data_IF_804602297662
#
_entry.id   IF_804602297662
#
_cell.length_a   1.000
_cell.length_b   1.000
_cell.length_c   1.000
_cell.angle_alpha   90.00
_cell.angle_beta   90.00
_cell.angle_gamma   90.00
#
_symmetry.space_group_name_H-M   'P 1'
#
loop_
_entity.id
_entity.type
_entity.pdbx_description
1 polymer ?
#
# COMPACT_ATOMS: atom_id res chain seq x y z
N UNK A 1 1.47 21.79 -15.55
CA UNK A 1 2.04 22.41 -16.19
C UNK A 1 3.05 23.38 -14.81
N UNK A 2 1.81 23.26 -13.41
CA UNK A 2 2.62 23.48 -12.26
C UNK A 2 3.48 22.78 -11.73
N UNK A 3 3.18 21.33 -11.54
CA UNK A 3 3.84 20.63 -10.26
C UNK A 3 5.22 20.47 -11.62
N UNK A 4 5.34 20.38 -13.06
CA UNK A 4 6.85 20.50 -13.69
C UNK A 4 7.51 21.44 -13.02
N UNK A 5 7.15 22.36 -13.29
CA UNK A 5 8.03 23.77 -12.53
C UNK A 5 8.31 23.83 -11.44
N UNK A 6 7.34 22.88 -10.70
CA UNK A 6 7.63 23.01 -9.12
C UNK A 6 9.04 22.00 -8.36
N UNK A 7 9.36 21.34 -9.92
CA UNK A 7 10.40 19.75 -9.38
C UNK A 7 10.99 20.26 -10.50
N UNK A 8 10.94 20.97 -11.43
CA UNK A 8 12.13 21.12 -11.98
C UNK A 8 13.64 21.42 -11.50
N UNK A 9 13.63 21.96 -10.59
CA UNK A 9 15.40 22.22 -9.73
C UNK A 9 15.60 20.69 -9.01
N UNK A 10 14.99 19.85 -8.85
CA UNK A 10 15.40 18.38 -8.03
C UNK A 10 15.67 18.08 -9.28
N UNK A 11 14.68 17.70 -10.49
CA UNK A 11 15.31 16.69 -11.60
C UNK A 11 16.59 17.43 -11.97
N UNK A 12 16.77 18.99 -12.50
CA UNK A 12 18.33 19.29 -13.05
C UNK A 12 19.03 19.32 -11.91
N UNK A 13 19.03 19.21 -10.81
CA UNK A 13 20.33 18.85 -10.10
C UNK A 13 20.56 17.66 -10.03
N UNK A 14 19.71 16.84 -9.72
CA UNK A 14 19.72 15.30 -9.45
C UNK A 14 20.39 14.69 -10.87
N UNK A 15 20.22 15.22 -12.47
CA UNK A 15 20.72 14.99 -13.44
C UNK A 15 22.49 15.10 -13.45
N UNK A 16 21.83 16.60 -12.88
CA UNK A 16 23.66 17.13 -13.05
C UNK A 16 24.40 16.43 -11.69
N UNK A 17 23.95 16.28 -10.89
CA UNK A 17 24.56 15.34 -9.56
C UNK A 17 25.37 13.89 -10.37
N UNK A 18 24.06 13.47 -11.12
CA UNK A 18 24.14 12.04 -11.58
C UNK A 18 25.29 11.67 -12.57
N UNK A 19 25.82 12.48 -13.43
CA UNK A 19 26.86 12.69 -14.40
C UNK A 19 28.13 12.74 -13.86
N UNK A 20 27.99 13.85 -13.11
CA UNK A 20 28.84 14.75 -12.49
C UNK A 20 29.80 13.86 -11.58
N UNK A 21 28.85 13.62 -10.29
CA UNK A 21 29.37 12.42 -9.32
C UNK A 21 29.31 11.11 -9.37
N UNK A 22 28.39 10.28 -10.88
CA UNK A 22 27.98 9.57 -10.50
C UNK A 22 27.20 8.89 -9.66
N UNK A 23 26.62 7.61 -10.52
CA UNK A 23 25.17 7.03 -9.46
C UNK A 23 25.10 6.88 -7.89
N UNK A 24 24.75 7.00 -7.32
CA UNK A 24 24.65 6.71 -6.06
C UNK A 24 24.88 5.54 -5.41
N UNK A 25 24.19 4.74 -6.40
CA UNK A 25 24.74 3.32 -6.66
C UNK A 25 24.93 2.93 -7.81
N UNK A 26 26.07 1.87 -8.64
CA UNK A 26 26.44 1.73 -9.42
C UNK A 26 25.49 1.18 -10.28
N UNK A 27 24.17 0.50 -9.89
CA UNK A 27 22.95 -0.44 -10.52
C UNK A 27 22.13 0.67 -10.41
N UNK A 28 22.69 1.76 -10.25
CA UNK A 28 21.04 3.36 -10.60
C UNK A 28 21.61 3.96 -11.98
N UNK A 29 20.65 3.63 -12.60
CA UNK A 29 20.46 4.23 -13.70
C UNK A 29 19.83 5.61 -13.28
N UNK A 30 20.13 6.74 -14.79
CA UNK A 30 19.17 8.44 -14.15
C UNK A 30 18.04 7.76 -14.12
N UNK A 31 17.22 7.23 -14.53
CA UNK A 31 15.88 7.56 -13.87
C UNK A 31 15.70 6.66 -12.42
N UNK A 32 16.35 5.98 -12.07
CA UNK A 32 16.27 5.42 -10.98
C UNK A 32 16.85 6.34 -9.79
N UNK A 33 17.87 6.98 -10.40
CA UNK A 33 18.35 8.28 -9.31
C UNK A 33 17.74 9.15 -9.37
N UNK A 34 16.53 9.57 -9.98
CA UNK A 34 15.62 10.70 -10.38
C UNK A 34 14.55 10.16 -9.51
N UNK A 35 13.92 8.51 -10.01
CA UNK A 35 13.21 8.10 -8.85
C UNK A 35 13.07 8.31 -7.27
N UNK A 36 14.65 7.86 -6.67
CA UNK A 36 14.73 8.21 -5.69
C UNK A 36 14.48 9.44 -5.24
N UNK A 37 15.39 10.43 -5.27
CA UNK A 37 15.53 11.47 -5.13
C UNK A 37 14.42 12.33 -5.01
N UNK A 38 13.54 12.24 -5.64
CA UNK A 38 11.73 12.24 -5.28
C UNK A 38 11.53 12.20 -4.48
N UNK A 39 11.47 10.52 -4.78
CA UNK A 39 10.49 9.77 -3.33
C UNK A 39 11.06 10.47 -2.17
N UNK A 40 12.89 10.57 -1.88
CA UNK A 40 13.49 11.06 -0.52
C UNK A 40 12.56 12.58 -0.52
N UNK A 41 12.93 13.49 -1.41
CA UNK A 41 12.50 15.01 -1.25
C UNK A 41 10.50 14.87 -0.85
N UNK A 42 9.39 13.66 -1.42
CA UNK A 42 8.23 13.69 -0.71
C UNK A 42 8.24 12.98 0.70
N UNK A 43 9.48 12.16 0.80
CA UNK A 43 9.64 11.89 2.83
C UNK A 43 10.03 12.50 3.83
N UNK A 44 10.50 13.85 3.44
CA UNK A 44 10.61 14.55 4.03
C UNK A 44 10.21 16.23 3.66
N UNK A 45 9.38 15.86 3.24
CA UNK A 45 7.96 16.90 3.55
C UNK A 45 7.22 16.94 4.74
N UNK A 46 6.71 18.54 4.92
CA UNK A 46 6.46 18.78 6.33
C UNK A 46 4.49 18.39 6.48
N UNK A 47 4.18 16.96 5.22
CA UNK A 47 2.61 16.39 5.55
C UNK A 47 2.82 15.46 6.33
N UNK A 48 1.66 15.91 6.82
CA UNK A 48 1.15 14.74 7.89
C UNK A 48 1.47 13.36 7.21
N UNK A 49 1.12 12.13 7.75
CA UNK A 49 1.10 10.78 7.76
C UNK A 49 -0.08 10.29 6.76
N UNK A 50 -1.05 11.08 7.83
CA UNK A 50 -2.83 11.08 6.75
C UNK A 50 -2.59 11.98 5.56
N UNK A 51 -1.80 12.98 5.13
CA UNK A 51 -1.59 13.75 3.76
C UNK A 51 -1.00 12.64 2.98
N UNK A 52 -0.30 12.13 3.23
CA UNK A 52 0.85 11.32 2.94
C UNK A 52 0.10 10.00 1.99
N UNK A 53 -0.65 9.37 3.42
CA UNK A 53 -1.87 8.52 3.11
C UNK A 53 -3.14 8.58 1.63
N UNK A 54 -3.04 9.63 2.17
CA UNK A 54 -4.70 9.83 1.14
C UNK A 54 -3.63 10.47 -0.48
N UNK A 55 -2.59 11.26 -0.44
CA UNK A 55 -1.45 11.46 -1.81
C UNK A 55 -1.14 9.79 -2.24
N UNK A 56 -1.09 8.96 -1.25
CA UNK A 56 -1.28 7.44 -1.99
C UNK A 56 -1.99 6.56 -2.96
N UNK A 57 -3.35 7.30 -2.42
CA UNK A 57 -4.44 6.58 -3.49
C UNK A 57 -4.66 7.30 -5.12
N UNK A 58 -3.43 8.82 -5.30
CA UNK A 58 -3.84 9.01 -6.53
C UNK A 58 -2.77 7.87 -7.43
N UNK A 59 -1.74 7.02 -7.08
CA UNK A 59 -0.74 6.17 -7.60
C UNK A 59 -1.91 5.31 -8.40
N UNK A 60 -1.45 4.99 -9.56
CA UNK A 60 -2.12 4.63 -10.73
C UNK A 60 -2.11 2.86 -10.02
N UNK A 61 -3.01 2.28 -10.32
CA UNK A 61 -2.90 0.99 -9.82
C UNK A 61 -2.23 0.25 -10.57
N UNK A 62 -1.58 -0.88 -10.06
CA UNK A 62 -0.52 -1.60 -10.85
C UNK A 62 -1.23 -2.46 -11.84
N UNK A 63 -0.63 -2.83 -12.82
CA UNK A 63 -1.34 -4.14 -14.11
C UNK A 63 -1.86 -5.51 -13.66
N UNK A 64 -3.08 -6.13 -13.68
CA UNK A 64 -2.67 -7.56 -13.02
C UNK A 64 -2.64 -8.87 -13.80
N UNK A 65 -1.69 -9.67 -13.40
CA UNK A 65 -1.26 -10.38 -14.56
C UNK A 65 -2.49 -11.25 -14.68
N UNK A 66 -1.86 -11.46 -16.44
CA UNK A 66 -3.24 -12.19 -16.77
C UNK A 66 -3.82 -13.58 -16.89
N UNK A 67 -5.08 -13.26 -16.79
CA UNK A 67 -5.77 -14.80 -15.48
C UNK A 67 -5.99 -14.79 -14.29
N UNK A 68 -5.76 -13.63 -13.41
CA UNK A 68 -5.65 -13.41 -12.27
C UNK A 68 -7.11 -12.37 -12.78
N UNK A 69 -8.10 -13.01 -10.82
CA UNK A 69 -8.92 -12.34 -11.09
C UNK A 69 -8.49 -11.64 -9.97
N UNK A 70 -9.97 -10.66 -9.79
CA UNK A 70 -9.95 -9.46 -8.50
C UNK A 70 -11.29 -9.86 -8.00
N UNK A 71 -11.55 -10.38 -6.69
CA UNK A 71 -12.61 -9.98 -5.86
C UNK A 71 -12.50 -9.08 -4.99
N UNK A 72 -13.09 -7.81 -4.99
CA UNK A 72 -12.64 -6.54 -3.61
C UNK A 72 -13.93 -6.96 -3.02
N UNK A 73 -13.50 -6.43 -1.55
CA UNK A 73 -14.97 -6.99 -0.62
C UNK A 73 -14.23 -5.94 0.76
N UNK A 74 -15.31 -5.79 1.46
CA UNK A 74 -15.50 -5.26 2.88
C UNK A 74 -15.72 -6.07 4.05
N UNK A 75 -13.94 -5.49 4.89
CA UNK A 75 -14.04 -6.79 5.93
C UNK A 75 -14.97 -5.52 7.13
N UNK A 76 -15.84 -6.55 7.87
CA UNK A 76 -16.78 -5.93 8.56
C UNK A 76 -15.88 -5.14 10.31
N UNK A 77 -16.10 -4.08 10.60
CA UNK A 77 -15.29 -3.63 12.13
C UNK A 77 -15.72 -4.58 12.84
N UNK A 78 -17.34 -5.34 13.02
CA UNK A 78 -16.69 -6.48 14.16
C UNK A 78 -15.51 -7.34 14.36
N UNK A 79 -15.24 -7.50 13.63
CA UNK A 79 -13.73 -8.08 13.74
C UNK A 79 -12.61 -7.61 14.47
N UNK A 80 -12.68 -6.33 13.92
CA UNK A 80 -11.96 -5.27 15.24
C UNK A 80 -12.26 -4.79 16.30
N UNK A 81 -13.50 -4.85 16.51
CA UNK A 81 -14.18 -4.82 17.71
C UNK A 81 -14.13 -5.52 18.43
N UNK A 82 -14.07 -6.93 18.11
CA UNK A 82 -13.41 -8.17 18.71
C UNK A 82 -11.63 -7.97 18.60
N UNK A 83 -11.01 -7.82 18.19
CA UNK A 83 -9.52 -7.95 17.98
C UNK A 83 -9.05 -6.39 19.68
N UNK A 84 -10.32 -5.67 19.37
CA UNK A 84 -9.51 -4.63 20.08
C UNK A 84 -9.99 -4.99 21.80
N UNK A 85 -10.67 -5.94 22.19
CA UNK A 85 -10.86 -5.88 23.39
C UNK A 85 -9.32 -7.30 23.73
N UNK A 86 -8.49 -7.96 23.00
CA UNK A 86 -7.14 -8.54 23.42
C UNK A 86 -6.10 -7.44 22.89
N UNK A 87 -6.28 -6.29 22.46
CA UNK A 87 -5.39 -5.15 22.23
C UNK A 87 -5.30 -4.54 23.55
N UNK A 88 -6.59 -3.81 23.74
CA UNK A 88 -6.29 -3.36 25.41
C UNK A 88 -5.97 -3.88 25.79
N UNK A 89 -5.57 -4.98 26.25
CA UNK A 89 -5.14 -5.98 27.41
C UNK A 89 -3.58 -5.80 27.02
N UNK A 90 -3.31 -5.87 26.07
CA UNK A 90 -1.92 -5.85 25.61
C UNK A 90 -1.00 -4.97 26.07
N UNK A 91 -1.95 -3.66 25.16
CA UNK A 91 -1.25 -2.06 25.25
C UNK A 91 -1.69 -1.91 26.31
N UNK A 92 -2.30 -2.19 27.44
CA UNK A 92 -2.54 -1.21 28.55
C UNK A 92 -1.12 -0.77 29.26
N UNK A 93 0.10 -1.32 29.31
CA UNK A 93 1.18 -0.99 29.75
C UNK A 93 1.47 0.18 29.02
N UNK A 94 1.60 0.55 27.79
CA UNK A 94 2.04 1.44 27.12
C UNK A 94 0.88 2.64 27.03
N UNK A 95 -0.16 2.49 27.20
CA UNK A 95 -1.52 3.58 26.95
C UNK A 95 -0.68 5.18 27.30
N UNK A 96 0.48 5.27 28.34
CA UNK A 96 0.31 6.44 28.22
C UNK A 96 1.50 7.58 26.90
N UNK A 97 2.16 6.01 26.37
CA UNK A 97 2.77 6.52 24.63
C UNK A 97 2.03 6.15 23.75
N UNK A 98 0.71 6.01 23.59
CA UNK A 98 -0.05 5.31 22.71
C UNK A 98 -0.83 6.52 22.40
N UNK A 99 -1.00 7.20 21.21
CA UNK A 99 -2.51 7.54 21.06
C UNK A 99 -3.77 6.92 20.65
N UNK A 100 -4.50 7.88 21.31
CA UNK A 100 -5.58 7.13 21.49
C UNK A 100 -6.91 6.40 20.03
N UNK A 101 -6.36 7.36 18.98
CA UNK A 101 -6.81 7.34 18.16
C UNK A 101 -7.43 5.98 17.78
N UNK A 102 -6.13 4.69 17.88
CA UNK A 102 -6.73 3.74 17.68
C UNK A 102 -7.30 2.54 17.84
N UNK A 103 -8.03 3.33 18.92
CA UNK A 103 -9.55 2.59 19.28
C UNK A 103 -10.33 3.44 18.96
N UNK A 104 -10.55 4.31 18.30
CA UNK A 104 -11.43 5.31 17.26
C UNK A 104 -11.53 4.53 15.87
N UNK A 105 -12.62 3.64 15.84
CA UNK A 105 -13.10 2.28 14.49
C UNK A 105 -13.96 3.34 13.89
N UNK A 106 -13.25 4.94 13.15
CA UNK A 106 -14.56 5.72 12.55
C UNK A 106 -14.90 5.22 11.14
N UNK A 107 -14.13 4.66 10.27
CA UNK A 107 -14.41 3.80 9.23
C UNK A 107 -15.74 2.76 9.32
N UNK A 108 -15.66 2.00 8.24
CA UNK A 108 -16.75 1.12 8.21
C UNK A 108 -16.56 0.00 7.63
N UNK A 109 -15.05 -0.07 8.09
CA UNK A 109 -14.42 -1.78 7.44
C UNK A 109 -12.85 -1.38 7.10
N UNK A 110 -12.52 -2.84 6.91
CA UNK A 110 -11.17 -2.77 5.64
C UNK A 110 -11.56 -2.94 4.43
N UNK A 111 -11.54 -2.60 3.74
CA UNK A 111 -11.22 -2.88 1.98
C UNK A 111 -10.03 -3.64 1.70
N UNK A 112 -10.61 -4.83 1.07
CA UNK A 112 -9.67 -6.02 1.15
C UNK A 112 -10.06 -6.83 -0.38
N UNK A 113 -9.20 -7.11 -0.89
CA UNK A 113 -8.87 -7.92 -2.42
C UNK A 113 -8.71 -9.03 -2.10
N UNK A 114 -9.21 -10.43 -3.07
CA UNK A 114 -8.99 -11.70 -3.25
C UNK A 114 -8.05 -11.28 -4.81
N UNK A 115 -7.04 -11.94 -4.89
CA UNK A 115 -6.79 -12.15 -6.23
C UNK A 115 -6.37 -13.69 -6.10
N UNK A 116 -6.93 -14.31 -7.10
CA UNK A 116 -7.17 -15.66 -7.47
C UNK A 116 -6.77 -15.99 -8.92
N UNK A 117 -6.42 -17.03 -9.16
CA UNK A 117 -6.58 -17.87 -10.65
C UNK A 117 -7.98 -18.77 -10.86
N UNK A 118 -8.59 -18.15 -11.30
CA UNK A 118 -10.30 -18.84 -11.59
C UNK A 118 -10.10 -20.57 -12.53
N UNK A 119 -10.53 -21.18 -12.04
CA UNK A 119 -10.47 -22.95 -12.58
C UNK A 119 -9.25 -23.30 -12.59
N UNK A 120 -8.45 -23.14 -10.83
CA UNK A 120 -6.91 -23.51 -10.97
C UNK A 120 -7.68 -25.20 -10.43
N UNK A 121 -8.23 -25.69 -9.76
CA UNK A 121 -8.92 -26.29 -9.00
C UNK A 121 -8.71 -26.37 -7.33
N UNK A 122 -8.44 -24.93 -6.65
CA UNK A 122 -8.28 -24.57 -5.70
C UNK A 122 -9.46 -25.26 -4.92
N UNK A 123 -10.58 -25.28 -4.99
CA UNK A 123 -11.30 -25.28 -5.07
C UNK A 123 -11.67 -26.40 -4.25
N UNK A 124 -11.18 -27.75 -4.81
CA UNK A 124 -11.36 -29.19 -4.81
C UNK A 124 -10.36 -29.92 -4.16
N UNK A 125 -9.22 -28.72 -3.90
CA UNK A 125 -7.99 -29.03 -3.16
C UNK A 125 -8.56 -29.62 -1.59
N UNK A 126 -8.00 -30.65 -0.87
CA UNK A 126 -7.64 -30.68 0.54
C UNK A 126 -7.19 -29.42 1.47
N UNK A 127 -5.80 -29.51 0.46
CA UNK A 127 -5.09 -28.50 0.84
C UNK A 127 -5.14 -27.04 0.47
N UNK A 128 -6.09 -26.24 1.27
CA UNK A 128 -6.52 -24.83 0.13
C UNK A 128 -5.16 -23.57 0.64
N UNK A 129 -4.61 -23.00 0.12
CA UNK A 129 -3.73 -22.08 0.88
C UNK A 129 -4.10 -20.73 0.40
N UNK A 130 -4.04 -19.99 1.54
CA UNK A 130 -3.89 -18.69 1.57
C UNK A 130 -2.94 -17.77 1.96
N UNK A 131 -2.62 -17.06 1.62
CA UNK A 131 -1.76 -15.69 1.91
C UNK A 131 -1.68 -14.78 1.83
N UNK A 132 -1.88 -14.13 3.24
CA UNK A 132 -2.51 -12.64 3.69
C UNK A 132 -0.85 -11.82 3.68
N UNK A 133 -1.59 -10.88 2.20
CA UNK A 133 -0.60 -9.73 1.85
C UNK A 133 -0.61 -8.26 2.80
N UNK A 134 0.43 -7.98 3.20
CA UNK A 134 0.48 -6.48 3.89
C UNK A 134 1.47 -5.85 3.29
N UNK A 135 1.22 -4.80 2.52
CA UNK A 135 1.93 -4.46 1.49
C UNK A 135 2.72 -3.20 2.56
N UNK A 136 4.08 -3.00 2.28
CA UNK A 136 4.69 -2.27 2.42
C UNK A 136 4.76 -0.69 2.20
N UNK A 137 5.63 0.10 2.42
CA UNK A 137 5.40 1.48 2.26
C UNK A 137 5.85 2.57 3.76
N UNK A 138 6.26 2.16 4.93
CA UNK A 138 6.07 2.63 5.56
C UNK A 138 5.28 3.57 6.41
N UNK A 139 3.97 2.21 6.38
CA UNK A 139 2.63 2.72 7.19
C UNK A 139 2.26 4.04 6.46
N UNK A 140 2.62 5.12 5.40
CA UNK A 140 1.80 5.94 4.46
C UNK A 140 1.63 6.12 3.52
N UNK A 141 3.17 4.74 2.73
CA UNK A 141 2.72 5.32 1.28
C UNK A 141 1.86 3.70 0.70
N UNK A 142 1.48 3.78 -0.76
CA UNK A 142 0.92 2.58 -1.77
C UNK A 142 -0.25 1.96 -0.82
N UNK A 143 -1.07 1.40 -1.88
CA UNK A 143 -2.23 0.80 -1.63
C UNK A 143 -2.13 -0.72 -2.31
N UNK A 144 -3.17 -1.86 -1.83
CA UNK A 144 -3.56 -2.68 -2.51
C UNK A 144 -3.11 -2.70 -4.00
N UNK A 145 -3.83 -1.75 -4.53
CA UNK A 145 -3.89 -2.05 -5.94
C UNK A 145 -2.20 -1.86 -6.93
N UNK A 146 -1.63 -0.83 -6.07
CA UNK A 146 -0.55 -0.18 -6.24
C UNK A 146 0.72 -2.10 -6.20
N UNK A 147 0.41 -2.68 -5.35
CA UNK A 147 1.00 -4.08 -4.87
C UNK A 147 0.66 -4.76 -5.93
N UNK A 148 -0.51 -4.99 -7.02
CA UNK A 148 -1.04 -5.90 -8.11
C UNK A 148 0.16 -6.24 -8.83
N UNK A 149 1.31 -5.98 -8.87
CA UNK A 149 2.29 -6.41 -9.27
C UNK A 149 3.44 -7.66 -8.69
N UNK A 150 3.07 -7.88 -7.67
CA UNK A 150 3.58 -9.04 -6.52
C UNK A 150 2.25 -9.69 -6.14
N UNK A 151 1.45 -9.21 -5.72
CA UNK A 151 0.41 -10.30 -5.41
C UNK A 151 -0.25 -10.98 -6.44
N UNK A 152 -0.25 -10.52 -7.39
CA UNK A 152 -0.99 -11.44 -9.02
C UNK A 152 0.22 -12.60 -9.15
N UNK A 153 1.52 -12.39 -9.49
CA UNK A 153 2.11 -13.31 -9.86
C UNK A 153 2.17 -14.32 -8.72
N UNK A 154 2.41 -13.68 -7.12
CA UNK A 154 2.30 -14.87 -6.17
C UNK A 154 1.09 -15.19 -6.10
N UNK A 155 -0.55 -15.40 -6.23
CA UNK A 155 -1.31 -16.19 -6.44
C UNK A 155 -1.33 -17.43 -7.10
N UNK A 156 -0.32 -17.23 -8.67
CA UNK A 156 0.03 -18.20 -9.48
C UNK A 156 1.10 -19.00 -8.93
N UNK A 157 2.20 -18.33 -8.47
CA UNK A 157 3.77 -19.25 -7.93
C UNK A 157 3.31 -20.15 -6.91
N UNK A 158 2.61 -19.92 -5.54
CA UNK A 158 1.96 -20.27 -4.74
C UNK A 158 1.00 -21.12 -5.14
N UNK A 159 0.20 -21.16 -5.96
CA UNK A 159 -0.93 -21.90 -6.69
C UNK A 159 -2.05 -21.49 -4.99
N UNK A 160 -2.20 -20.20 -4.85
CA UNK A 160 -2.90 -19.74 -3.60
C UNK A 160 -4.12 -18.49 -3.81
N UNK A 161 -4.80 -18.71 -3.03
CA UNK A 161 -5.82 -17.61 -2.76
C UNK A 161 -4.96 -16.07 -2.04
N UNK A 162 -4.62 -15.12 -2.26
CA UNK A 162 -3.80 -13.64 -2.02
C UNK A 162 -5.13 -12.51 -1.71
N UNK A 163 -5.10 -12.65 0.01
CA UNK A 163 -6.02 -11.42 0.61
C UNK A 163 -4.95 -10.19 0.55
N UNK A 164 -5.09 -9.22 -0.49
CA UNK A 164 -4.53 -7.76 0.09
C UNK A 164 -5.57 -7.16 0.83
N UNK A 165 -4.97 -6.14 1.42
CA UNK A 165 -6.31 -5.56 2.25
C UNK A 165 -4.91 -3.95 1.53
N UNK A 166 -6.58 -2.90 1.48
CA UNK A 166 -6.07 -1.61 2.14
C UNK A 166 -5.88 -1.21 2.98
N UNK A 167 -5.03 0.31 3.71
CA UNK A 167 -5.39 0.44 4.73
C UNK A 167 -7.03 1.17 4.90
N UNK A 168 -7.23 1.06 6.66
CA UNK A 168 -8.75 1.89 6.87
C UNK A 168 -9.02 2.98 6.01
N UNK A 169 -9.69 3.55 5.75
CA UNK A 169 -9.91 5.28 4.76
C UNK A 169 -11.10 5.81 6.05
N UNK A 170 -9.87 7.10 6.40
CA UNK A 170 -11.06 8.02 6.87
C UNK A 170 -12.04 8.89 5.60
N UNK A 171 -13.19 8.66 6.31
CA UNK A 171 -14.11 8.86 5.32
C UNK A 171 -14.62 9.69 3.97
N UNK A 172 -14.46 9.03 2.83
CA UNK A 172 -14.66 9.58 1.54
C UNK A 172 -15.55 9.14 1.14
N UNK A 173 -16.86 9.44 1.46
CA UNK A 173 -18.09 8.91 0.58
C UNK A 173 -18.14 8.41 -1.25
N UNK A 174 -18.48 7.21 -1.12
CA UNK A 174 -18.58 7.15 -2.57
C UNK A 174 -19.58 7.45 -2.91
N UNK A 175 -19.33 8.87 -3.26
CA UNK A 175 -20.55 9.38 -4.05
C UNK A 175 -20.20 8.76 -5.99
N UNK A 176 -20.61 7.64 -5.83
CA UNK A 176 -21.17 7.14 -7.33
C UNK A 176 -21.69 8.25 -8.41
N UNK A 177 -21.19 8.70 -9.17
CA UNK A 177 -21.25 9.44 -10.42
C UNK A 177 -20.20 9.63 -11.56
#
# INVERSE_FOLDING_TARGET
>A
MADFLKNSPLYISTTIKHYLNGPPRPSWNLTSHIFWAKFISLLVSNKTIEEMQRASFSFQPSPVQAGVVINEFKIDNKYRNEAQVHLDKILKPYEHVLDPEWKNLKDDGIISEWLQVPNDGWEKRENKKTILYIHGGAYYFFTKETYRCITSPLAKIANARVLGKSKPRKNETFNNL
#
